data_IF_427892596071
#
_entry.id   IF_427892596071
#
_cell.length_a   1.000
_cell.length_b   1.000
_cell.length_c   1.000
_cell.angle_alpha   90.00
_cell.angle_beta   90.00
_cell.angle_gamma   90.00
#
_symmetry.space_group_name_H-M   'P 1'
#
loop_
_entity.id
_entity.type
_entity.pdbx_description
1 polymer ?
#
# COMPACT_ATOMS: atom_id res chain seq x y z
N UNK A 1 -1.06 22.89 -17.38
CA UNK A 1 -0.96 24.15 -16.10
C UNK A 1 -1.78 24.08 -15.08
N UNK A 2 -3.33 24.17 -15.26
CA UNK A 2 -4.24 24.59 -14.15
C UNK A 2 -4.25 23.07 -13.46
N UNK A 3 -4.63 21.83 -14.21
CA UNK A 3 -4.33 20.71 -13.22
C UNK A 3 -3.42 20.43 -12.40
N UNK A 4 -2.09 20.78 -12.69
CA UNK A 4 -1.13 20.47 -12.13
C UNK A 4 -1.43 21.29 -10.46
N UNK A 5 -1.88 23.02 -10.73
CA UNK A 5 -1.83 24.10 -9.64
C UNK A 5 -2.96 23.26 -8.58
N UNK A 6 -3.88 23.03 -9.37
CA UNK A 6 -5.29 22.49 -8.57
C UNK A 6 -5.10 21.18 -7.34
N UNK A 7 -3.99 19.62 -8.47
CA UNK A 7 -3.72 19.27 -7.26
C UNK A 7 -2.63 19.13 -6.63
N UNK A 8 -2.14 20.41 -6.67
CA UNK A 8 -1.34 20.80 -5.16
C UNK A 8 -1.94 22.00 -4.36
N UNK A 9 -2.23 22.19 -4.81
CA UNK A 9 -3.25 23.01 -3.83
C UNK A 9 -3.90 22.39 -3.48
N UNK A 10 -4.83 21.14 -3.75
CA UNK A 10 -5.59 20.15 -2.96
C UNK A 10 -4.93 19.61 -1.88
N UNK A 11 -3.54 18.92 -2.19
CA UNK A 11 -2.52 18.45 -1.76
C UNK A 11 -2.43 19.10 -0.29
N UNK A 12 -2.17 20.56 -0.63
CA UNK A 12 -1.61 21.17 0.81
C UNK A 12 -2.72 21.42 1.35
N UNK A 13 -3.81 22.24 1.23
CA UNK A 13 -5.25 21.95 2.13
C UNK A 13 -5.59 20.63 2.82
N UNK A 14 -5.14 19.64 2.42
CA UNK A 14 -5.63 18.37 2.73
C UNK A 14 -4.60 18.42 3.89
N UNK A 15 -3.24 18.58 3.94
CA UNK A 15 -1.93 17.96 4.48
C UNK A 15 -1.45 18.89 5.68
N UNK A 16 -1.99 20.64 5.56
CA UNK A 16 -2.33 20.87 7.02
C UNK A 16 -3.10 20.66 7.80
N UNK A 17 -4.03 20.19 7.93
CA UNK A 17 -4.85 19.76 9.23
C UNK A 17 -4.70 18.45 9.33
N UNK A 18 -4.19 17.60 8.47
CA UNK A 18 -3.90 16.59 8.90
C UNK A 18 -2.67 16.06 9.33
N UNK A 19 -1.41 17.49 9.16
CA UNK A 19 -0.43 17.54 10.33
C UNK A 19 -0.74 17.98 11.25
N UNK A 20 -1.57 18.41 12.02
CA UNK A 20 -2.23 18.77 13.34
C UNK A 20 -2.80 17.85 13.90
N UNK A 21 -3.57 17.45 12.84
CA UNK A 21 -4.40 15.71 13.43
C UNK A 21 -3.23 15.03 13.92
N UNK A 22 -1.87 14.43 13.16
CA UNK A 22 -1.20 13.82 13.34
C UNK A 22 -0.40 13.92 14.63
N UNK A 23 0.25 15.68 14.72
CA UNK A 23 0.76 15.54 15.94
C UNK A 23 -0.06 15.37 16.90
N UNK A 24 -1.62 15.43 17.07
CA UNK A 24 -2.43 16.03 18.34
C UNK A 24 -1.86 13.85 18.90
N UNK A 25 -2.52 13.00 17.92
CA UNK A 25 -2.14 11.79 18.11
C UNK A 25 -0.97 11.64 18.38
N UNK A 26 -0.01 11.81 18.16
CA UNK A 26 1.28 11.22 18.47
C UNK A 26 1.32 11.97 19.89
N UNK A 27 1.14 13.20 20.43
CA UNK A 27 1.32 13.75 21.76
C UNK A 27 0.41 13.20 22.53
N UNK A 28 -0.39 12.46 22.35
CA UNK A 28 -1.37 11.85 23.14
C UNK A 28 -2.72 12.53 23.34
N UNK A 29 -2.80 13.38 23.05
CA UNK A 29 -4.08 14.79 22.79
C UNK A 29 -4.95 14.14 21.82
N UNK A 30 -6.31 13.91 23.10
CA UNK A 30 -7.61 13.74 22.42
C UNK A 30 -7.85 14.43 21.19
N UNK A 31 -8.68 13.40 20.27
CA UNK A 31 -8.82 13.64 18.92
C UNK A 31 -10.47 13.47 18.39
N UNK A 32 -11.33 13.61 17.28
CA UNK A 32 -12.40 13.77 16.99
C UNK A 32 -12.84 12.35 17.47
N UNK A 33 -11.84 11.34 16.64
CA UNK A 33 -11.99 9.79 16.64
C UNK A 33 -11.35 9.11 17.92
N UNK A 34 -11.15 9.64 18.94
CA UNK A 34 -10.58 9.38 20.33
C UNK A 34 -11.88 8.50 21.01
N UNK A 35 -12.85 8.86 21.04
CA UNK A 35 -13.90 7.93 21.88
C UNK A 35 -14.20 6.90 20.79
N UNK A 36 -13.72 6.61 19.34
CA UNK A 36 -14.21 5.50 18.93
C UNK A 36 -13.05 4.48 19.16
N UNK A 37 -11.93 5.02 18.84
CA UNK A 37 -10.43 4.39 18.38
C UNK A 37 -9.27 4.52 19.84
N UNK A 38 -9.91 5.12 21.21
CA UNK A 38 -9.09 4.49 22.17
C UNK A 38 -9.95 3.11 23.27
N UNK A 39 -10.96 2.95 22.70
CA UNK A 39 -10.92 1.66 23.61
C UNK A 39 -10.06 0.33 23.04
N UNK A 40 -9.87 0.37 21.09
CA UNK A 40 -9.04 -0.53 20.42
C UNK A 40 -7.73 -0.10 20.84
N UNK A 41 -7.22 0.81 20.99
CA UNK A 41 -5.88 0.90 21.46
C UNK A 41 -5.72 0.61 22.79
N UNK A 42 -6.38 0.31 23.37
CA UNK A 42 -6.28 -0.11 24.98
C UNK A 42 -6.49 -1.39 24.86
N UNK A 43 -7.13 -2.15 23.79
CA UNK A 43 -7.27 -3.71 24.09
C UNK A 43 -5.71 -4.02 23.60
N UNK A 44 -5.25 -3.06 22.37
CA UNK A 44 -4.29 -3.56 21.97
C UNK A 44 -2.55 -3.52 23.07
N UNK A 45 -2.96 -2.92 23.74
CA UNK A 45 -2.29 -2.51 24.64
C UNK A 45 -1.89 -3.83 25.93
N UNK A 46 -3.18 -4.13 26.05
CA UNK A 46 -3.89 -4.81 27.11
C UNK A 46 -3.47 -6.24 26.87
N UNK A 47 -3.11 -6.68 25.52
CA UNK A 47 -3.30 -7.94 24.81
C UNK A 47 -1.81 -8.44 24.68
N UNK A 48 -1.40 -6.69 24.28
CA UNK A 48 0.41 -7.28 23.69
C UNK A 48 1.14 -6.98 25.54
N UNK A 49 0.46 -6.63 26.19
CA UNK A 49 1.47 -6.07 27.01
C UNK A 49 1.91 -4.79 28.07
N UNK A 50 1.86 -3.95 26.47
CA UNK A 50 2.53 -2.56 26.11
C UNK A 50 2.08 -1.48 27.54
N UNK A 51 3.44 -0.84 28.20
CA UNK A 51 3.16 0.44 29.24
C UNK A 51 3.72 1.33 28.53
N UNK A 52 2.22 1.90 28.39
CA UNK A 52 2.05 3.35 27.42
C UNK A 52 2.91 4.18 28.47
N UNK A 53 3.65 4.30 29.16
CA UNK A 53 4.68 5.22 30.07
C UNK A 53 6.01 5.09 29.52
N UNK A 54 6.30 3.69 29.24
CA UNK A 54 7.66 3.11 29.06
C UNK A 54 8.25 4.81 27.89
N UNK A 55 9.43 4.76 28.68
CA UNK A 55 10.59 5.75 27.97
C UNK A 55 11.70 4.69 27.45
N UNK A 56 11.50 4.28 25.99
CA UNK A 56 13.28 3.62 25.69
C UNK A 56 14.08 4.45 25.52
N UNK A 57 15.07 4.04 25.87
CA UNK A 57 16.32 4.14 24.97
C UNK A 57 16.61 4.64 23.58
N UNK A 58 17.04 4.79 22.78
CA UNK A 58 17.19 4.87 21.28
C UNK A 58 17.93 3.32 21.04
N UNK A 59 18.87 2.80 21.79
CA UNK A 59 19.06 1.40 21.77
C UNK A 59 17.50 0.38 21.94
N UNK A 60 16.85 0.26 22.92
CA UNK A 60 15.84 -0.35 22.95
C UNK A 60 14.79 0.03 22.21
N UNK A 61 14.27 1.28 21.85
CA UNK A 61 13.97 1.74 20.53
C UNK A 61 14.25 1.14 18.96
N UNK A 62 15.55 0.87 18.55
CA UNK A 62 15.68 0.49 17.51
C UNK A 62 16.32 -0.72 17.61
N UNK A 63 16.14 -1.84 18.33
CA UNK A 63 15.80 -3.34 18.77
C UNK A 63 14.82 -3.65 18.78
N UNK A 64 13.98 -2.78 19.14
CA UNK A 64 12.46 -3.06 18.87
C UNK A 64 11.89 -2.92 17.31
N UNK A 65 12.30 -2.31 16.61
CA UNK A 65 11.87 -2.07 15.38
C UNK A 65 12.65 -3.09 14.43
N UNK A 66 13.85 -3.43 15.00
CA UNK A 66 14.76 -4.79 14.51
C UNK A 66 14.09 -6.00 14.77
N UNK A 67 13.42 -6.27 15.66
CA UNK A 67 12.47 -7.53 16.27
C UNK A 67 11.65 -7.23 15.59
N UNK A 68 10.81 -6.50 15.63
CA UNK A 68 9.13 -6.68 14.55
C UNK A 68 9.45 -6.82 13.71
N UNK A 69 10.34 -5.71 12.67
CA UNK A 69 10.77 -6.10 11.17
C UNK A 69 11.39 -7.45 10.72
N UNK A 70 11.88 -8.16 11.61
CA UNK A 70 12.32 -9.42 11.85
C UNK A 70 11.45 -10.44 11.28
N UNK A 71 10.22 -10.18 12.90
CA UNK A 71 9.28 -10.88 12.49
C UNK A 71 8.37 -10.85 11.32
N UNK A 72 7.99 -9.46 10.72
CA UNK A 72 7.48 -9.53 9.83
C UNK A 72 8.09 -10.05 8.33
N UNK A 73 9.10 -10.23 8.74
CA UNK A 73 9.86 -10.57 7.32
C UNK A 73 9.66 -12.23 7.30
N UNK A 74 10.18 -13.13 8.51
CA UNK A 74 9.76 -14.46 8.65
C UNK A 74 8.12 -14.45 8.28
N UNK A 75 7.28 -14.34 8.87
CA UNK A 75 6.05 -14.24 8.80
C UNK A 75 6.06 -14.25 7.65
N UNK A 76 6.03 -13.39 6.61
CA UNK A 76 5.38 -13.01 5.28
C UNK A 76 6.13 -13.92 3.82
N UNK A 77 7.51 -14.30 4.39
CA UNK A 77 8.09 -15.38 3.50
C UNK A 77 7.89 -16.53 3.84
N UNK A 78 7.38 -17.28 5.43
CA UNK A 78 6.66 -18.54 5.78
C UNK A 78 5.59 -18.62 5.07
N UNK A 79 4.42 -17.02 5.02
CA UNK A 79 3.11 -17.42 4.03
C UNK A 79 3.38 -17.49 3.05
N UNK A 80 3.95 -16.37 2.08
CA UNK A 80 4.01 -17.04 0.54
C UNK A 80 4.56 -18.70 0.51
N UNK A 81 5.46 -19.64 0.57
CA UNK A 81 5.76 -20.54 0.72
C UNK A 81 4.58 -21.55 0.70
N UNK A 82 4.23 -20.89 1.65
CA UNK A 82 2.84 -22.20 2.52
C UNK A 82 1.74 -22.14 2.16
N UNK A 83 1.64 -20.81 0.91
CA UNK A 83 0.25 -20.43 0.45
C UNK A 83 -0.29 -21.91 -0.52
N UNK A 84 -0.04 -22.35 -1.22
CA UNK A 84 -0.83 -23.84 -1.60
C UNK A 84 -1.36 -24.54 -0.31
N UNK A 85 -1.42 -24.49 0.52
CA UNK A 85 -1.65 -25.13 1.37
C UNK A 85 -2.90 -24.76 2.33
N UNK A 86 -2.60 -23.10 2.66
CA UNK A 86 -3.54 -22.26 3.06
C UNK A 86 -4.73 -21.70 3.04
N UNK A 87 -5.74 -21.48 3.40
CA UNK A 87 -6.98 -21.44 3.32
C UNK A 87 -6.95 -19.87 2.35
N UNK A 88 -8.02 -18.91 1.85
CA UNK A 88 -8.09 -18.33 1.09
C UNK A 88 -7.26 -18.17 -0.31
N UNK A 89 -6.95 -19.48 -0.97
CA UNK A 89 -6.43 -19.71 -2.37
C UNK A 89 -7.62 -20.08 -2.98
N UNK A 90 -8.61 -19.50 -3.69
CA UNK A 90 -9.52 -19.90 -4.54
C UNK A 90 -9.15 -20.21 -6.03
N UNK A 91 -7.80 -19.75 -6.40
CA UNK A 91 -6.96 -20.31 -7.92
C UNK A 91 -6.57 -21.70 -7.90
N UNK A 92 -5.90 -21.64 -6.47
CA UNK A 92 -5.40 -23.12 -6.12
C UNK A 92 -3.67 -22.45 -6.55
N UNK A 93 -3.12 -21.64 -6.47
CA UNK A 93 -2.08 -21.18 -6.71
C UNK A 93 -0.97 -21.98 -5.80
N UNK A 94 0.20 -22.41 -6.24
CA UNK A 94 0.98 -23.40 -5.41
C UNK A 94 1.84 -22.20 -5.12
N UNK A 95 3.02 -22.78 -3.52
CA UNK A 95 4.03 -21.67 -2.68
C UNK A 95 4.90 -21.01 -3.90
N UNK A 96 5.02 -20.13 -3.63
CA UNK A 96 6.06 -19.33 -4.13
C UNK A 96 7.12 -19.74 -3.94
N UNK A 97 8.49 -19.71 -4.97
CA UNK A 97 9.29 -19.78 -5.16
C UNK A 97 9.98 -19.38 -3.80
N UNK A 98 11.11 -19.62 -2.92
CA UNK A 98 11.67 -19.53 -1.55
C UNK A 98 12.70 -18.25 -2.35
N UNK A 99 13.37 -18.06 -3.80
CA UNK A 99 14.04 -16.75 -3.55
C UNK A 99 13.54 -15.54 -4.66
N UNK A 100 12.45 -15.31 -4.56
CA UNK A 100 11.35 -15.01 -4.90
C UNK A 100 10.27 -14.26 -3.85
N UNK A 101 10.12 -15.59 -2.83
CA UNK A 101 9.18 -14.94 -1.66
C UNK A 101 10.21 -14.22 -0.41
N UNK A 102 11.52 -14.67 -0.43
CA UNK A 102 12.05 -13.78 0.43
C UNK A 102 12.68 -12.56 0.03
N UNK A 103 12.82 -12.78 -1.51
CA UNK A 103 13.37 -11.33 -1.98
C UNK A 103 12.07 -10.56 -1.69
N UNK A 104 10.71 -10.93 -1.91
CA UNK A 104 9.31 -9.90 -1.46
C UNK A 104 8.87 -9.58 0.18
N UNK A 105 9.53 -10.54 1.08
CA UNK A 105 9.03 -10.16 2.09
C UNK A 105 10.38 -8.92 2.52
N UNK A 106 11.47 -9.07 1.91
CA UNK A 106 12.41 -8.43 2.58
C UNK A 106 12.37 -6.95 1.65
N UNK A 107 11.51 -6.97 0.57
CA UNK A 107 11.21 -5.68 -0.05
C UNK A 107 9.85 -4.66 0.65
N UNK A 108 9.06 -5.81 1.24
CA UNK A 108 7.88 -5.40 1.69
C UNK A 108 8.00 -5.26 3.38
N UNK A 109 9.02 -5.51 4.36
CA UNK A 109 9.46 -4.70 5.37
C UNK A 109 10.35 -3.55 5.30
N UNK A 110 11.14 -3.26 4.21
CA UNK A 110 11.49 -2.03 4.55
C UNK A 110 10.89 -1.49 3.02
N UNK A 111 9.45 -1.01 3.15
CA UNK A 111 8.79 -0.20 2.43
C UNK A 111 9.27 0.22 1.12
N UNK A 112 10.21 -0.63 0.78
CA UNK A 112 10.46 -0.66 -1.00
C UNK A 112 9.04 -1.13 -1.62
N UNK A 113 8.39 -2.43 -1.52
CA UNK A 113 7.42 -3.41 -2.42
C UNK A 113 7.88 -3.31 -3.79
N UNK A 114 9.14 -3.33 -3.87
CA UNK A 114 9.34 -4.09 -5.54
C UNK A 114 9.15 -5.10 -5.43
N UNK A 115 8.03 -5.45 -6.77
CA UNK A 115 7.78 -6.60 -6.99
C UNK A 115 8.46 -7.62 -8.57
N UNK A 116 8.52 -8.30 -8.27
CA UNK A 116 9.12 -9.14 -9.35
C UNK A 116 8.18 -10.58 -10.09
N UNK A 117 7.12 -9.98 -10.04
CA UNK A 117 5.63 -11.13 -10.62
C UNK A 117 4.52 -10.39 -10.78
N UNK A 118 3.22 -10.84 -11.07
CA UNK A 118 1.82 -10.37 -11.05
C UNK A 118 1.91 -10.79 -9.58
N UNK A 119 0.91 -9.96 -9.20
CA UNK A 119 0.66 -10.27 -7.79
C UNK A 119 -0.86 -11.81 -8.01
N UNK A 120 -1.80 -11.25 -9.30
CA UNK A 120 -3.14 -11.97 -9.05
C UNK A 120 -2.62 -13.25 -9.57
N UNK A 121 -1.83 -13.51 -10.52
CA UNK A 121 -1.56 -15.08 -11.01
C UNK A 121 -0.20 -15.08 -9.88
N UNK A 122 0.29 -15.06 -9.28
CA UNK A 122 1.52 -15.58 -8.60
C UNK A 122 0.41 -15.64 -6.63
N UNK A 123 0.05 -14.68 -6.44
CA UNK A 123 -0.34 -14.81 -4.62
C UNK A 123 -2.00 -15.10 -4.44
N UNK A 124 -2.31 -15.96 -3.42
CA UNK A 124 -3.20 -16.12 -2.63
C UNK A 124 -3.61 -14.74 -2.26
N UNK A 125 -5.22 -15.12 -2.07
CA UNK A 125 -6.03 -13.54 -1.45
C UNK A 125 -5.63 -13.64 0.20
N UNK A 126 -5.19 -14.85 0.76
CA UNK A 126 -4.72 -14.17 2.24
C UNK A 126 -3.18 -13.92 1.59
N UNK A 127 -2.51 -14.46 1.46
CA UNK A 127 -0.85 -13.97 1.44
C UNK A 127 -1.60 -12.32 0.84
N UNK A 128 -1.74 -12.26 0.05
CA UNK A 128 -2.36 -10.45 -0.63
C UNK A 128 -2.92 -9.35 0.78
N UNK A 129 -4.07 -10.31 1.39
CA UNK A 129 -4.58 -9.90 2.30
C UNK A 129 -4.13 -9.59 3.56
N UNK A 130 -3.39 -10.45 4.29
CA UNK A 130 -2.99 -10.83 5.33
C UNK A 130 -1.28 -10.77 5.83
N UNK A 131 -0.78 -10.83 4.56
CA UNK A 131 0.63 -10.79 4.04
C UNK A 131 0.88 -9.38 3.77
N UNK A 132 0.75 -9.35 2.03
CA UNK A 132 1.08 -7.39 1.85
C UNK A 132 0.85 -6.44 2.32
N UNK A 133 -0.81 -6.60 2.29
CA UNK A 133 -1.77 -5.59 2.83
C UNK A 133 -1.35 -5.07 4.36
N UNK A 134 -1.48 -5.91 5.36
CA UNK A 134 -1.13 -5.95 6.72
C UNK A 134 0.60 -5.45 6.60
N UNK A 135 1.64 -5.95 6.10
CA UNK A 135 2.70 -5.45 6.14
C UNK A 135 3.11 -4.13 5.23
N UNK A 136 2.08 -3.55 4.39
CA UNK A 136 2.34 -2.21 4.21
C UNK A 136 1.59 -0.89 5.18
N UNK A 137 0.68 -1.42 5.93
CA UNK A 137 0.31 -0.79 7.61
C UNK A 137 1.26 -0.76 8.37
N UNK A 138 2.00 -2.07 8.60
CA UNK A 138 3.42 -1.63 10.04
C UNK A 138 4.38 -1.86 8.99
N UNK A 139 4.95 -1.31 8.09
CA UNK A 139 6.23 -0.71 7.00
C UNK A 139 5.75 0.82 7.21
N UNK A 140 4.87 1.39 6.70
CA UNK A 140 4.47 2.45 6.66
C UNK A 140 4.65 3.47 8.29
N UNK A 141 3.54 2.26 9.15
CA UNK A 141 3.89 3.35 10.49
C UNK A 141 4.78 2.76 11.33
N UNK A 142 6.08 2.14 10.98
CA UNK A 142 7.46 1.93 11.44
C UNK A 142 8.17 3.17 11.00
N UNK A 143 7.95 3.33 9.87
CA UNK A 143 8.40 4.63 9.13
C UNK A 143 8.45 6.28 9.99
N UNK A 144 6.91 6.15 10.28
CA UNK A 144 6.05 7.39 11.30
C UNK A 144 7.00 7.35 12.33
N UNK A 145 7.01 5.99 12.98
CA UNK A 145 7.26 5.78 14.40
C UNK A 145 8.62 6.34 14.78
N UNK A 146 9.63 5.72 13.15
CA UNK A 146 10.92 6.36 13.70
C UNK A 146 11.51 7.69 13.28
N UNK A 147 10.78 8.50 12.56
CA UNK A 147 10.56 10.04 12.74
C UNK A 147 10.08 10.66 13.51
N UNK A 148 9.08 10.16 14.45
CA UNK A 148 8.65 10.82 15.77
C UNK A 148 9.81 10.30 16.74
N UNK A 149 10.16 9.12 16.78
CA UNK A 149 11.17 9.27 17.94
C UNK A 149 12.88 10.07 17.50
N UNK A 150 13.03 10.46 16.09
CA UNK A 150 13.75 11.21 15.76
C UNK A 150 13.49 12.75 16.01
N UNK A 151 12.37 13.00 15.64
CA UNK A 151 11.34 14.29 16.63
C UNK A 151 11.85 14.68 17.57
N UNK A 152 11.63 13.72 18.58
CA UNK A 152 11.69 13.89 20.17
C UNK A 152 12.73 13.78 20.36
N UNK A 153 13.94 13.34 19.76
CA UNK A 153 15.70 13.06 20.02
C UNK A 153 15.90 14.81 19.56
N UNK A 154 15.33 15.54 18.90
CA UNK A 154 15.68 17.13 18.48
C UNK A 154 14.87 17.82 19.02
N UNK A 155 13.97 17.70 20.21
CA UNK A 155 12.94 18.63 21.11
C UNK A 155 13.61 18.36 22.48
N UNK A 156 14.16 17.26 22.92
CA UNK A 156 13.91 16.37 24.11
C UNK A 156 15.35 17.34 24.97
N UNK A 157 15.79 18.13 25.28
CA UNK A 157 17.22 18.75 25.75
C UNK A 157 17.19 17.93 27.58
N UNK A 158 18.23 17.35 27.73
CA UNK A 158 18.62 16.42 28.65
C UNK A 158 17.79 15.04 29.06
N UNK A 159 16.61 14.30 27.89
CA UNK A 159 15.83 13.34 28.26
C UNK A 159 16.79 12.18 27.92
N UNK A 160 16.13 10.68 28.33
CA UNK A 160 17.16 9.58 27.70
C UNK A 160 15.65 9.03 26.94
N UNK A 161 15.01 9.16 27.02
CA UNK A 161 13.84 8.33 26.59
C UNK A 161 13.44 8.72 25.06
N UNK A 162 12.93 8.53 24.17
CA UNK A 162 12.41 8.73 23.00
C UNK A 162 10.97 8.12 22.74
N UNK A 163 10.36 7.60 24.33
CA UNK A 163 9.03 7.04 24.05
C UNK A 163 9.04 5.45 23.78
N UNK A 164 7.74 5.27 23.42
CA UNK A 164 8.13 3.73 23.36
C UNK A 164 7.31 3.00 21.60
N UNK A 165 8.34 2.60 21.00
CA UNK A 165 8.03 2.13 19.44
C UNK A 165 6.48 1.34 19.59
N UNK A 166 6.30 0.57 20.89
CA UNK A 166 5.02 -0.40 20.44
C UNK A 166 3.74 0.72 20.26
N UNK A 167 4.34 2.06 21.25
CA UNK A 167 2.79 3.01 21.61
C UNK A 167 2.52 3.94 20.57
N UNK A 168 4.13 4.48 20.03
CA UNK A 168 4.09 4.72 18.72
C UNK A 168 3.64 4.00 17.30
N UNK A 169 3.74 2.94 16.99
CA UNK A 169 3.43 2.11 16.42
C UNK A 169 1.62 1.82 16.12
N UNK A 170 0.98 1.33 17.43
CA UNK A 170 -0.45 1.52 17.76
C UNK A 170 -0.71 2.24 17.56
N UNK A 171 -0.41 3.18 17.73
CA UNK A 171 -1.38 5.34 17.64
C UNK A 171 -0.92 5.07 15.94
N UNK A 172 -0.41 5.06 15.14
CA UNK A 172 -0.50 5.43 13.91
C UNK A 172 -1.20 4.46 13.02
N UNK A 173 -1.10 3.11 13.15
CA UNK A 173 -1.91 2.32 13.11
C UNK A 173 -3.45 2.49 13.07
N UNK A 174 -3.73 2.84 14.23
CA UNK A 174 -5.22 2.79 14.78
C UNK A 174 -5.90 4.13 14.68
N UNK A 175 -5.38 4.94 15.13
CA UNK A 175 -5.86 6.47 14.39
C UNK A 175 -5.48 7.29 13.76
N UNK A 176 -4.38 6.80 12.79
CA UNK A 176 -3.60 7.83 11.56
C UNK A 176 -4.19 6.85 10.39
N UNK A 177 -3.50 5.36 9.90
CA UNK A 177 -3.35 4.85 9.06
C UNK A 177 -4.55 4.48 8.39
N UNK A 178 -5.62 3.51 9.97
CA UNK A 178 -6.34 2.86 9.35
C UNK A 178 -8.27 3.61 9.13
N UNK A 179 -8.05 4.60 9.59
CA UNK A 179 -9.50 5.53 9.07
C UNK A 179 -9.06 5.95 8.33
N UNK A 180 -7.99 6.32 7.64
CA UNK A 180 -7.82 7.47 6.57
C UNK A 180 -7.79 6.35 5.55
N UNK A 181 -7.08 4.94 5.57
CA UNK A 181 -7.55 3.96 4.76
C UNK A 181 -8.97 3.46 4.50
N UNK A 182 -9.70 3.32 5.66
CA UNK A 182 -11.23 3.10 5.35
C UNK A 182 -11.52 3.96 4.17
N UNK A 183 -11.42 5.40 4.39
CA UNK A 183 -12.11 6.43 3.51
C UNK A 183 -12.04 6.00 2.36
N UNK A 184 -10.27 5.87 2.18
CA UNK A 184 -9.68 5.78 0.60
C UNK A 184 -10.49 4.88 -0.36
N UNK A 185 -10.34 3.44 0.99
CA UNK A 185 -11.09 2.56 0.19
C UNK A 185 -12.35 2.46 -0.43
N UNK A 186 -12.98 3.22 0.50
CA UNK A 186 -14.58 3.20 0.13
C UNK A 186 -14.39 4.30 -0.46
N UNK A 187 -13.52 5.19 -1.50
CA UNK A 187 -13.88 6.16 -2.36
C UNK A 187 -13.23 5.06 -3.50
N UNK A 188 -12.75 4.58 -3.84
CA UNK A 188 -11.84 3.87 -4.68
C UNK A 188 -12.68 2.86 -4.91
N UNK A 189 -13.59 1.95 -4.17
CA UNK A 189 -14.81 0.61 -4.65
C UNK A 189 -15.76 1.81 -5.22
N UNK A 190 -15.97 3.02 -4.50
CA UNK A 190 -16.81 3.93 -5.33
C UNK A 190 -16.77 4.23 -6.72
N UNK A 191 -15.68 4.32 -7.17
CA UNK A 191 -14.55 4.62 -8.72
C UNK A 191 -14.44 3.22 -9.05
N UNK A 192 -14.69 2.49 -8.60
CA UNK A 192 -14.74 0.92 -9.03
C UNK A 192 -13.77 0.65 -9.58
N UNK A 193 -13.08 0.38 -8.61
CA UNK A 193 -11.56 -0.17 -8.07
C UNK A 193 -12.26 -1.71 -7.57
N UNK A 194 -11.69 -2.88 -7.68
CA UNK A 194 -12.45 -4.12 -7.30
C UNK A 194 -12.21 -4.62 -5.93
N UNK A 195 -12.94 -4.91 -4.92
CA UNK A 195 -12.83 -5.37 -3.84
C UNK A 195 -14.14 -6.86 -3.41
N UNK A 196 -13.60 -7.67 -3.58
CA UNK A 196 -14.39 -9.01 -3.57
C UNK A 196 -13.54 -10.16 -2.94
N UNK A 197 -13.91 -11.07 -2.83
CA UNK A 197 -13.61 -12.63 -2.61
C UNK A 197 -13.54 -13.56 -3.48
N UNK A 198 -14.40 -12.66 -4.44
CA UNK A 198 -14.89 -13.98 -5.90
C UNK A 198 -13.53 -14.92 -6.38
N UNK A 199 -13.03 -15.90 -6.73
CA UNK A 199 -11.98 -16.64 -7.94
C UNK A 199 -12.18 -15.34 -9.14
N UNK A 200 -11.02 -14.86 -9.62
CA UNK A 200 -11.02 -14.48 -11.23
C UNK A 200 -12.26 -15.53 -11.82
N UNK A 201 -12.78 -14.53 -12.72
CA UNK A 201 -13.44 -14.60 -13.86
C UNK A 201 -13.09 -15.00 -15.00
N UNK A 202 -13.15 -16.20 -15.69
CA UNK A 202 -13.04 -16.13 -17.27
C UNK A 202 -14.37 -14.95 -17.74
N UNK A 203 -14.52 -14.56 -19.00
CA UNK A 203 -15.21 -13.51 -19.30
C UNK A 203 -14.87 -13.44 -20.63
N UNK A 204 -15.65 -14.35 -22.02
CA UNK A 204 -15.71 -14.11 -23.55
C UNK A 204 -15.66 -12.83 -23.94
N UNK A 205 -14.58 -12.80 -24.80
CA UNK A 205 -14.71 -11.28 -25.51
C UNK A 205 -15.50 -11.18 -26.49
N UNK A 206 -15.90 -9.90 -26.68
CA UNK A 206 -17.19 -9.48 -27.93
C UNK A 206 -16.53 -9.68 -29.14
N UNK A 207 -15.36 -9.65 -29.54
CA UNK A 207 -14.47 -9.76 -30.75
C UNK A 207 -13.54 -10.71 -30.09
N UNK A 208 -13.19 -12.12 -30.85
CA UNK A 208 -11.47 -12.50 -30.82
C UNK A 208 -10.60 -11.91 -30.96
N UNK A 209 -8.98 -12.09 -30.62
CA UNK A 209 -8.06 -11.43 -30.76
C UNK A 209 -7.07 -12.69 -30.91
N UNK A 210 -6.20 -11.86 -32.65
CA UNK A 210 -5.23 -12.53 -33.00
C UNK A 210 -3.68 -12.33 -31.75
N UNK A 211 -2.82 -13.14 -31.37
CA UNK A 211 -1.91 -12.61 -30.80
C UNK A 211 -0.53 -13.79 -31.48
N UNK A 212 0.63 -13.01 -31.46
CA UNK A 212 1.57 -13.14 -31.73
C UNK A 212 2.23 -14.97 -31.23
N UNK A 213 3.18 -15.32 -31.45
CA UNK A 213 4.36 -16.34 -31.11
C UNK A 213 4.42 -15.92 -29.84
N UNK A 214 5.16 -14.01 -29.93
CA UNK A 214 5.88 -13.68 -28.82
C UNK A 214 4.92 -13.09 -27.88
N UNK A 215 3.87 -12.78 -28.20
CA UNK A 215 2.46 -12.71 -26.98
C UNK A 215 1.95 -10.88 -27.63
N UNK A 216 2.15 -10.58 -29.20
CA UNK A 216 2.03 -8.71 -29.46
C UNK A 216 0.54 -9.63 -29.93
N UNK A 217 -0.39 -8.34 -29.80
CA UNK A 217 -1.67 -8.36 -30.63
C UNK A 217 -1.43 -8.22 -32.02
N UNK A 218 -2.11 -8.99 -32.77
CA UNK A 218 -2.08 -8.57 -34.29
C UNK A 218 -3.14 -7.58 -34.91
N UNK A 219 -2.56 -6.34 -34.69
CA UNK A 219 -3.56 -4.97 -35.33
C UNK A 219 -3.90 -6.12 -36.37
N UNK A 220 -4.96 -5.38 -37.05
CA UNK A 220 -5.51 -5.50 -38.46
C UNK A 220 -6.00 -6.76 -38.71
N UNK A 221 -5.67 -7.96 -38.11
CA UNK A 221 -5.71 -9.66 -38.16
C UNK A 221 -7.38 -9.62 -38.25
N UNK A 222 -7.27 -10.16 -40.01
CA UNK A 222 -8.79 -11.25 -39.96
C UNK A 222 -8.80 -12.73 -39.79
N UNK A 223 -10.16 -13.40 -38.48
CA UNK A 223 -9.74 -14.18 -37.68
C UNK A 223 -10.83 -15.32 -38.32
N UNK A 224 -10.76 -16.44 -38.67
CA UNK A 224 -11.93 -17.28 -39.25
C UNK A 224 -11.65 -18.14 -38.09
N UNK A 225 -12.90 -17.88 -37.31
CA UNK A 225 -13.05 -19.47 -36.51
C UNK A 225 -13.24 -20.63 -36.86
N UNK A 226 -13.76 -20.47 -37.70
CA UNK A 226 -14.11 -22.21 -38.20
C UNK A 226 -12.91 -22.96 -38.96
N UNK A 227 -11.64 -22.40 -39.38
CA UNK A 227 -10.80 -22.70 -39.73
C UNK A 227 -9.59 -22.63 -38.86
N UNK A 228 -9.82 -21.77 -37.80
CA UNK A 228 -8.65 -21.46 -36.81
C UNK A 228 -7.55 -20.78 -37.22
N UNK A 229 -7.31 -20.18 -38.30
CA UNK A 229 -6.63 -19.24 -38.81
C UNK A 229 -6.49 -18.10 -38.94
N UNK A 230 -5.78 -17.27 -39.13
CA UNK A 230 -5.20 -15.52 -38.36
C UNK A 230 -4.66 -15.34 -39.93
N UNK A 231 -5.25 -14.12 -40.54
CA UNK A 231 -4.53 -13.59 -41.93
C UNK A 231 -4.09 -12.17 -41.39
N UNK A 232 -2.76 -11.53 -42.06
CA UNK A 232 -2.49 -10.06 -41.57
C UNK A 232 -2.26 -9.72 -43.18
N UNK A 233 -2.80 -8.99 -43.23
CA UNK A 233 -2.43 -8.75 -44.84
C UNK A 233 -2.31 -9.41 -46.19
N UNK A 234 -3.45 -10.62 -45.39
CA UNK A 234 -4.13 -11.47 -46.89
C UNK A 234 -3.45 -12.33 -46.95
N UNK A 235 -1.94 -12.69 -46.10
CA UNK A 235 -1.00 -13.92 -46.10
C UNK A 235 -1.39 -14.63 -44.19
N UNK A 236 -1.25 -15.94 -44.49
CA UNK A 236 -1.46 -16.69 -42.91
C UNK A 236 -0.50 -16.80 -42.14
N UNK A 237 -0.61 -15.86 -40.74
CA UNK A 237 0.30 -16.10 -39.62
C UNK A 237 0.45 -17.42 -39.45
N UNK A 238 1.56 -17.99 -39.57
CA UNK A 238 1.73 -18.70 -38.96
C UNK A 238 1.94 -19.35 -36.96
N UNK A 239 1.51 -20.08 -36.29
CA UNK A 239 1.32 -20.07 -35.07
C UNK A 239 0.63 -18.84 -33.97
N UNK A 240 0.59 -17.88 -34.87
CA UNK A 240 -0.40 -17.05 -34.10
C UNK A 240 -1.83 -17.89 -33.18
N UNK A 241 -2.14 -17.35 -32.25
CA UNK A 241 -3.34 -18.03 -31.00
C UNK A 241 -4.06 -16.81 -31.72
N UNK A 242 -5.32 -17.76 -31.69
CA UNK A 242 -6.76 -17.00 -31.57
C UNK A 242 -7.29 -17.02 -29.56
N UNK A 243 -7.45 -15.53 -29.10
CA UNK A 243 -7.90 -15.53 -27.97
C UNK A 243 -9.75 -15.13 -28.18
N UNK A 244 -10.47 -15.62 -27.35
CA UNK A 244 -11.98 -15.66 -26.96
C UNK A 244 -12.55 -15.53 -25.95
N UNK A 245 -11.13 -15.51 -24.78
CA UNK A 245 -11.18 -15.69 -23.54
C UNK A 245 -10.69 -14.71 -23.10
N UNK A 246 -11.38 -13.80 -22.08
CA UNK A 246 -10.53 -12.87 -21.24
C UNK A 246 -10.56 -13.38 -19.25
N UNK A 247 -9.52 -13.58 -18.89
CA UNK A 247 -9.03 -13.84 -17.68
C UNK A 247 -9.28 -12.36 -16.66
N UNK A 248 -10.28 -12.35 -15.82
CA UNK A 248 -10.36 -11.12 -14.88
C UNK A 248 -10.01 -11.52 -13.86
N UNK A 249 -8.71 -10.48 -13.05
CA UNK A 249 -8.76 -11.47 -11.60
C UNK A 249 -9.96 -10.53 -10.83
N UNK A 250 -9.87 -10.92 -9.89
CA UNK A 250 -10.70 -10.60 -8.64
C UNK A 250 -9.83 -10.49 -7.07
N UNK A 251 -10.78 -9.81 -6.01
CA UNK A 251 -10.13 -9.91 -4.95
C UNK A 251 -9.97 -8.57 -4.66
N UNK A 252 -9.41 -8.14 -3.35
CA UNK A 252 -9.33 -7.69 -1.93
C UNK A 252 -8.24 -6.65 -2.83
N UNK A 253 -8.77 -5.83 -4.04
CA UNK A 253 -7.38 -5.22 -4.10
C UNK A 253 -7.52 -3.94 -3.78
N UNK A 254 -9.21 -3.02 -3.50
CA UNK A 254 -9.30 -1.21 -3.29
C UNK A 254 -8.35 -0.89 -2.07
N UNK A 255 -8.46 -2.22 -1.00
CA UNK A 255 -7.89 -2.14 0.36
C UNK A 255 -6.42 -2.04 0.35
N UNK A 256 -5.51 -3.01 -0.52
CA UNK A 256 -4.51 -2.67 -0.84
C UNK A 256 -4.62 -1.88 -1.63
N UNK A 257 -4.87 -1.14 -2.52
CA UNK A 257 -4.00 0.28 -2.81
C UNK A 257 -4.11 1.59 -2.33
N UNK A 258 -5.70 1.51 -1.49
CA UNK A 258 -5.65 2.55 -0.53
C UNK A 258 -4.44 2.66 0.50
N UNK A 259 -3.82 1.54 1.06
CA UNK A 259 -2.80 2.12 2.07
C UNK A 259 -1.18 1.83 1.35
N UNK A 260 -1.55 1.34 0.06
CA UNK A 260 0.29 1.17 -0.47
C UNK A 260 0.53 2.45 -0.81
N UNK A 261 -0.50 3.32 -1.53
CA UNK A 261 -0.56 4.90 -2.01
C UNK A 261 -0.39 5.43 -0.56
N UNK A 262 -1.21 5.46 0.78
CA UNK A 262 -1.33 6.38 2.02
C UNK A 262 0.22 6.30 2.72
N UNK A 263 0.60 4.88 2.57
CA UNK A 263 2.07 4.25 3.22
C UNK A 263 3.23 4.81 2.56
N UNK A 264 2.83 5.02 0.71
CA UNK A 264 3.92 5.80 0.35
C UNK A 264 4.88 4.31 -0.23
N UNK A 265 4.46 2.95 -0.18
CA UNK A 265 4.90 1.54 -0.41
C UNK A 265 5.12 1.79 -1.61
N UNK A 266 4.41 1.63 -2.92
CA UNK A 266 4.26 1.27 -4.03
C UNK A 266 3.76 -0.27 -4.14
N UNK A 267 4.74 -0.79 -5.67
CA UNK A 267 4.00 -1.98 -5.88
C UNK A 267 2.31 -1.73 -6.14
N UNK A 268 1.93 -2.74 -5.40
CA UNK A 268 0.17 -3.10 -6.14
C UNK A 268 -0.66 -4.62 -6.31
N UNK A 269 -1.73 -5.03 -6.21
CA UNK A 269 -2.33 -5.99 -6.05
C UNK A 269 -2.07 -6.78 -7.35
N UNK A 270 -1.68 -5.77 -8.72
CA UNK A 270 -1.61 -6.40 -10.21
C UNK A 270 0.02 -6.33 -10.22
N UNK A 271 0.73 -5.89 -8.95
CA UNK A 271 2.32 -5.63 -9.22
C UNK A 271 3.09 -4.70 -10.31
N UNK A 272 1.74 -3.79 -10.71
CA UNK A 272 2.34 -2.76 -11.53
C UNK A 272 2.17 -1.42 -11.09
N UNK A 273 2.12 -0.69 -9.63
CA UNK A 273 1.78 0.46 -8.95
C UNK A 273 0.57 1.42 -9.48
N UNK A 274 -0.15 0.73 -9.45
CA UNK A 274 -1.67 1.09 -10.34
C UNK A 274 -1.78 1.39 -11.88
N UNK A 275 -0.63 0.99 -12.58
CA UNK A 275 -1.20 1.23 -13.86
C UNK A 275 -2.08 0.14 -14.32
N UNK A 276 -2.69 -0.97 -13.55
CA UNK A 276 -3.48 -1.66 -14.53
C UNK A 276 -5.15 -0.94 -14.11
N UNK A 277 -5.75 -1.67 -15.05
CA UNK A 277 -7.32 -0.78 -15.23
C UNK A 277 -7.87 -1.00 -14.27
N UNK A 278 -7.62 -2.17 -13.15
CA UNK A 278 -8.79 -2.82 -12.48
C UNK A 278 -7.88 -2.23 -11.25
N UNK A 279 -7.17 -1.46 -10.43
CA UNK A 279 -6.56 -0.80 -9.35
C UNK A 279 -6.80 0.76 -10.18
N UNK A 280 -6.65 1.09 -10.97
CA UNK A 280 -6.79 2.07 -11.42
C UNK A 280 -7.63 2.63 -12.73
N UNK A 281 -9.18 2.25 -12.47
CA UNK A 281 -9.72 2.39 -14.11
C UNK A 281 -10.01 3.54 -14.37
N UNK A 282 -10.25 4.52 -13.80
CA UNK A 282 -10.52 6.25 -14.19
C UNK A 282 -9.67 7.40 -13.37
N UNK A 283 -9.92 8.49 -14.08
CA UNK A 283 -9.43 9.66 -13.61
C UNK A 283 -9.57 10.00 -12.36
N UNK A 284 -11.12 9.62 -11.60
CA UNK A 284 -11.38 9.86 -10.27
C UNK A 284 -10.35 9.40 -9.51
N UNK A 285 -10.28 7.60 -9.85
CA UNK A 285 -9.10 7.42 -8.91
C UNK A 285 -8.29 7.41 -8.94
N UNK A 286 -7.47 7.86 -9.94
CA UNK A 286 -5.78 8.12 -10.26
C UNK A 286 -6.45 9.27 -9.39
N UNK A 287 -7.23 10.19 -9.76
CA UNK A 287 -6.33 11.96 -8.59
C UNK A 287 -6.71 11.34 -6.90
N UNK A 288 -7.40 10.22 -6.85
CA UNK A 288 -7.17 10.07 -5.10
C UNK A 288 -5.96 9.20 -5.03
N UNK A 289 -5.53 8.72 -5.85
CA UNK A 289 -4.02 8.03 -5.40
C UNK A 289 -3.01 8.37 -5.48
N UNK A 290 -3.10 9.65 -6.45
CA UNK A 290 -1.98 10.67 -6.38
C UNK A 290 -1.91 11.78 -5.28
N UNK A 291 -3.33 11.74 -5.12
CA UNK A 291 -2.98 13.17 -3.80
C UNK A 291 -2.62 12.15 -2.78
N UNK A 292 -3.12 10.48 -2.02
CA UNK A 292 -2.80 9.69 -1.15
C UNK A 292 -1.31 9.32 -0.64
N UNK A 293 -0.95 9.53 -2.52
CA UNK A 293 0.95 9.22 -2.09
C UNK A 293 1.46 10.36 -1.41
N UNK A 294 1.22 11.62 -1.56
CA UNK A 294 2.23 12.52 -1.52
C UNK A 294 1.33 12.97 -0.15
N UNK A 295 -0.12 12.73 0.76
CA UNK A 295 -0.73 13.07 1.53
C UNK A 295 0.16 13.28 3.03
N UNK A 296 0.15 12.09 3.50
CA UNK A 296 0.83 11.59 4.88
C UNK A 296 2.48 12.44 4.71
N UNK A 297 3.53 11.97 3.88
CA UNK A 297 4.79 13.08 3.47
C UNK A 297 4.43 14.53 3.69
N UNK A 298 3.32 15.26 2.99
CA UNK A 298 3.54 16.27 2.99
C UNK A 298 2.82 17.31 4.24
N UNK A 299 2.33 15.85 4.92
CA UNK A 299 1.68 16.46 6.38
C UNK A 299 2.44 16.34 7.23
N UNK A 300 3.19 15.75 7.20
CA UNK A 300 4.31 15.32 8.47
C UNK A 300 5.45 16.67 8.36
N UNK A 301 5.80 17.33 7.40
CA UNK A 301 6.06 18.55 7.68
C UNK A 301 5.60 19.55 7.60
N UNK A 302 4.31 19.84 8.03
CA UNK A 302 3.35 20.57 8.85
C UNK A 302 3.27 20.00 10.09
N UNK A 303 3.52 18.65 10.42
CA UNK A 303 3.97 17.90 12.06
C UNK A 303 4.80 18.40 12.24
N UNK A 304 6.02 18.20 11.87
CA UNK A 304 7.54 18.20 12.04
C UNK A 304 7.27 19.81 12.45
N UNK A 305 6.89 20.85 11.94
CA UNK A 305 7.30 22.04 12.33
C UNK A 305 6.39 22.75 13.23
N UNK A 306 5.50 22.12 13.76
CA UNK A 306 4.76 22.34 14.98
C UNK A 306 4.97 21.42 16.13
N UNK A 307 5.60 20.44 15.83
CA UNK A 307 6.21 19.70 17.16
C UNK A 307 7.99 20.49 17.73
N UNK A 308 8.18 21.07 16.74
CA UNK A 308 9.78 21.71 16.97
C UNK A 308 9.32 23.11 17.28
N UNK A 309 7.70 23.54 17.40
CA UNK A 309 7.61 24.89 17.49
C UNK A 309 8.05 25.44 16.45
N UNK A 310 8.27 25.20 15.15
CA UNK A 310 9.04 26.25 14.43
C UNK A 310 8.41 25.67 13.20
N UNK A 311 7.40 27.03 12.98
CA UNK A 311 6.40 26.92 11.34
C UNK A 311 7.15 26.77 10.30
N UNK A 312 8.12 27.54 10.49
CA UNK A 312 8.72 27.97 9.26
C UNK A 312 9.29 27.02 8.79
N UNK A 313 10.33 26.55 9.77
CA UNK A 313 10.93 25.07 9.44
C UNK A 313 10.37 24.17 8.76
N UNK A 314 9.34 23.51 9.51
CA UNK A 314 8.18 22.71 9.21
C UNK A 314 7.90 23.44 7.22
N UNK A 315 7.57 24.19 6.78
CA UNK A 315 7.51 25.38 5.80
C UNK A 315 8.45 24.87 4.68
N UNK A 316 9.97 25.14 5.53
CA UNK A 316 10.99 25.24 4.76
C UNK A 316 11.49 23.74 3.66
N UNK A 317 11.14 22.48 5.20
CA UNK A 317 11.74 21.80 4.60
C UNK A 317 10.02 20.81 3.49
N UNK A 318 9.08 21.39 3.29
CA UNK A 318 8.17 21.29 2.64
C UNK A 318 8.37 22.07 1.14
N UNK A 319 8.55 23.39 1.00
CA UNK A 319 9.21 23.85 0.07
C UNK A 319 10.44 23.19 -0.97
N UNK A 320 11.43 22.26 0.28
CA UNK A 320 12.39 21.67 -0.52
C UNK A 320 11.78 20.51 -1.50
N UNK A 321 10.80 19.58 -0.72
CA UNK A 321 10.41 18.77 -1.09
C UNK A 321 9.41 19.08 -2.45
N UNK A 322 8.93 20.34 -2.61
CA UNK A 322 7.84 20.61 -3.17
C UNK A 322 8.57 21.25 -4.68
N UNK A 323 10.29 21.65 -4.42
CA UNK A 323 10.86 21.75 -5.62
C UNK A 323 11.53 20.66 -6.05
N UNK A 324 11.98 19.70 -5.09
CA UNK A 324 12.33 18.29 -5.95
C UNK A 324 11.23 17.85 -7.20
#
# INVERSE_FOLDING_TARGET
MIQYVLYLAILVVLAIPLGAYIKNVMSGEKTFLSKVLTPCENLIYKVMRVDREEQMTWKKYAVSVMIFSGIGLVFLFLLQLLQGVLPGNPQHLSGVKWDLAFNTSASFITNTNWQAYSGESTLSYLTQALGLTVQNFVSAATGIAVLFALIRGFIQVKSSGLGSFWVDLTRIVVHILLPLNLVISLLLVGGGVIQNLKSAETVSLVEPIAVSAEGEILEDAVIDLDTETVTVDGEIVSNAQIVTEQFVPMGPAASQVAIKQTGTNGGGYMGVNSAHPLENPNAFTNLIEMISILLIPAALCFTFGSAVKNKKQGIAIFMAMFLC
#
